data_IF_916065434712
#
_entry.id   IF_916065434712
#
_cell.length_a   1.000
_cell.length_b   1.000
_cell.length_c   1.000
_cell.angle_alpha   90.00
_cell.angle_beta   90.00
_cell.angle_gamma   90.00
#
_symmetry.space_group_name_H-M   'P 1'
#
loop_
_entity.id
_entity.type
_entity.pdbx_description
1 polymer ?
#
# COMPACT_ATOMS: atom_id res chain seq x y z
N UNK A 1 -3.85 -10.57 -25.12
CA UNK A 1 -2.87 -9.60 -24.13
C UNK A 1 -4.57 -9.75 -22.90
N UNK A 2 -3.78 -10.89 -21.61
CA UNK A 2 -5.08 -10.44 -20.69
C UNK A 2 -4.88 -9.17 -20.22
N UNK A 3 -5.26 -7.95 -20.15
CA UNK A 3 -5.31 -6.69 -19.50
C UNK A 3 -5.01 -6.81 -17.78
N UNK A 4 -3.87 -6.38 -17.34
CA UNK A 4 -2.83 -6.46 -16.29
C UNK A 4 -4.73 -5.57 -15.17
N UNK A 5 -4.85 -6.61 -14.14
CA UNK A 5 -5.74 -6.53 -13.19
C UNK A 5 -5.52 -5.54 -11.77
N UNK A 6 -4.45 -5.17 -11.28
CA UNK A 6 -3.49 -4.69 -10.62
C UNK A 6 -2.02 -4.48 -11.00
N UNK A 7 -1.38 -2.55 -11.39
CA UNK A 7 -0.40 -2.66 -11.54
C UNK A 7 0.28 -1.64 -10.03
N UNK A 8 0.93 -1.23 -9.77
CA UNK A 8 1.63 -1.12 -8.67
C UNK A 8 3.00 -0.37 -9.42
N UNK A 9 3.26 1.03 -9.32
CA UNK A 9 4.55 1.59 -9.34
C UNK A 9 4.92 3.08 -8.12
N UNK A 10 6.21 3.07 -7.94
CA UNK A 10 6.66 4.10 -7.04
C UNK A 10 5.73 5.59 -6.93
N UNK A 11 4.65 6.30 -6.74
CA UNK A 11 4.48 7.35 -6.56
C UNK A 11 5.25 8.11 -6.97
N UNK A 12 6.37 8.46 -7.14
CA UNK A 12 7.48 9.64 -7.87
C UNK A 12 7.24 9.56 -9.24
N UNK A 13 7.37 7.94 -9.57
CA UNK A 13 7.34 7.18 -11.00
C UNK A 13 5.73 7.67 -11.63
N UNK A 14 4.81 7.57 -11.12
CA UNK A 14 3.49 7.58 -11.32
C UNK A 14 3.87 9.26 -12.30
N UNK A 15 4.03 10.33 -10.75
CA UNK A 15 3.67 11.55 -11.26
C UNK A 15 4.58 12.21 -12.59
N UNK A 16 6.06 11.67 -12.29
CA UNK A 16 6.62 11.80 -13.71
C UNK A 16 6.00 11.19 -15.13
N UNK A 17 5.42 10.05 -15.02
CA UNK A 17 4.68 9.55 -15.94
C UNK A 17 3.68 10.44 -16.60
N UNK A 18 2.59 10.54 -15.41
CA UNK A 18 1.40 11.52 -15.47
C UNK A 18 1.39 12.71 -15.61
N UNK A 19 2.23 13.49 -16.05
CA UNK A 19 2.92 14.84 -15.78
C UNK A 19 3.56 14.65 -17.54
N UNK A 20 4.30 13.83 -17.98
CA UNK A 20 4.40 14.12 -19.28
C UNK A 20 3.55 13.09 -20.33
N UNK A 21 2.05 12.56 -19.99
CA UNK A 21 1.22 12.59 -20.81
C UNK A 21 0.68 14.08 -21.06
N UNK A 22 0.45 14.32 -20.21
CA UNK A 22 -0.12 15.95 -20.48
C UNK A 22 0.37 16.92 -21.77
N UNK A 23 2.16 16.64 -21.44
CA UNK A 23 2.88 17.09 -22.55
C UNK A 23 3.14 16.20 -23.77
N UNK A 24 2.16 16.40 -25.07
CA UNK A 24 1.83 15.39 -25.66
C UNK A 24 3.16 15.45 -26.89
N UNK A 25 4.02 15.03 -26.68
CA UNK A 25 5.22 14.78 -27.36
C UNK A 25 5.95 13.36 -27.09
N UNK A 26 5.48 12.53 -26.05
CA UNK A 26 6.80 11.39 -26.14
C UNK A 26 5.64 10.51 -25.53
N UNK A 27 5.73 9.65 -26.12
CA UNK A 27 4.75 8.28 -25.07
C UNK A 27 5.39 7.61 -24.53
N UNK A 28 5.01 7.76 -23.10
CA UNK A 28 5.71 6.98 -22.22
C UNK A 28 5.80 5.50 -22.44
N UNK A 29 7.00 4.86 -22.94
CA UNK A 29 7.12 3.57 -23.13
C UNK A 29 6.93 2.45 -22.31
N UNK A 30 6.85 2.91 -20.75
CA UNK A 30 6.80 2.03 -19.56
C UNK A 30 5.62 1.65 -18.69
N UNK A 31 4.21 2.53 -19.80
CA UNK A 31 3.35 2.54 -18.95
C UNK A 31 2.15 1.52 -20.17
N UNK A 32 1.67 0.95 -19.67
CA UNK A 32 0.56 -0.09 -20.73
C UNK A 32 -0.23 0.99 -21.90
N UNK A 33 -0.31 1.07 -22.97
CA UNK A 33 -0.34 2.11 -24.03
C UNK A 33 -2.70 2.31 -24.18
N UNK A 34 -3.00 0.63 -22.98
CA UNK A 34 -4.46 0.69 -23.64
C UNK A 34 -5.20 1.24 -22.32
N UNK A 35 -4.53 2.00 -21.08
CA UNK A 35 -5.22 2.72 -20.14
C UNK A 35 -5.09 4.37 -20.26
N UNK A 36 -6.35 4.47 -20.92
CA UNK A 36 -6.86 5.94 -21.15
C UNK A 36 -6.82 6.67 -19.81
N UNK A 37 -5.86 7.85 -19.43
CA UNK A 37 -5.28 8.43 -18.43
C UNK A 37 -6.26 9.48 -17.88
N UNK A 38 -6.90 10.20 -18.43
CA UNK A 38 -8.07 11.26 -18.56
C UNK A 38 -9.23 10.36 -18.02
N UNK A 39 -9.46 8.87 -17.68
CA UNK A 39 -10.14 7.74 -17.51
C UNK A 39 -10.47 7.31 -16.22
N UNK A 40 -9.06 7.59 -15.70
CA UNK A 40 -8.84 6.65 -14.38
C UNK A 40 -9.92 7.53 -13.18
N UNK A 41 -10.30 7.45 -12.05
CA UNK A 41 -10.74 7.77 -11.04
C UNK A 41 -10.06 7.82 -9.98
N UNK A 42 -9.29 9.00 -9.88
CA UNK A 42 -8.70 9.41 -8.82
C UNK A 42 -9.27 9.32 -7.17
N UNK A 43 -8.61 8.57 -6.45
CA UNK A 43 -9.52 8.04 -5.10
C UNK A 43 -8.54 9.43 -3.93
N UNK A 44 -8.40 10.34 -4.48
CA UNK A 44 -7.67 11.33 -3.73
C UNK A 44 -8.67 11.99 -3.27
N UNK A 45 -8.64 12.87 -2.09
CA UNK A 45 -9.73 13.92 -1.46
C UNK A 45 -9.37 15.27 -2.18
N UNK A 46 -8.50 15.25 -2.62
CA UNK A 46 -8.22 16.44 -3.74
C UNK A 46 -9.09 16.66 -4.97
N UNK A 47 -9.50 15.15 -5.63
CA UNK A 47 -10.22 15.33 -7.08
C UNK A 47 -11.57 15.63 -6.83
N UNK A 48 -12.16 16.51 -8.05
CA UNK A 48 -12.98 17.26 -8.18
C UNK A 48 -14.69 16.08 -8.00
N UNK A 49 -14.40 15.17 -8.97
CA UNK A 49 -15.18 14.08 -8.95
C UNK A 49 -16.05 13.21 -7.98
N UNK A 50 -15.30 13.58 -6.80
CA UNK A 50 -15.99 12.46 -5.90
C UNK A 50 -16.00 13.50 -4.36
N UNK A 51 -15.59 14.50 -4.41
CA UNK A 51 -15.08 15.44 -3.43
C UNK A 51 -16.78 15.32 -2.82
N UNK A 52 -17.72 15.20 -3.09
CA UNK A 52 -19.31 15.50 -2.44
C UNK A 52 -19.17 14.29 -1.66
N UNK A 53 -18.63 12.94 -1.55
CA UNK A 53 -19.03 11.26 -1.36
C UNK A 53 -17.53 10.98 -0.61
N UNK A 54 -16.53 11.18 -1.47
CA UNK A 54 -15.40 10.73 -0.38
C UNK A 54 -15.01 11.39 0.87
N UNK A 55 -14.64 10.68 2.12
CA UNK A 55 -14.03 11.12 3.16
C UNK A 55 -12.83 10.53 3.08
N UNK A 56 -11.51 10.74 3.53
CA UNK A 56 -10.44 9.58 3.53
C UNK A 56 -10.03 9.67 5.51
N UNK A 57 -9.37 8.68 5.60
CA UNK A 57 -9.04 8.24 6.77
C UNK A 57 -7.77 7.51 6.77
N UNK A 58 -7.07 7.47 7.59
CA UNK A 58 -5.72 6.98 7.96
C UNK A 58 -5.89 5.39 6.92
N UNK A 59 -6.54 4.53 7.15
CA UNK A 59 -6.68 2.97 6.88
C UNK A 59 -7.30 3.36 4.95
N UNK A 60 -7.85 4.25 5.12
CA UNK A 60 -8.16 4.31 3.30
C UNK A 60 -9.27 5.35 3.04
N UNK A 61 -9.98 4.93 1.62
CA UNK A 61 -11.06 6.00 1.16
C UNK A 61 -12.47 5.47 1.92
N UNK A 62 -13.36 6.54 1.88
CA UNK A 62 -14.85 6.02 2.32
C UNK A 62 -15.88 6.92 1.42
N UNK A 63 -16.65 5.56 0.98
CA UNK A 63 -17.61 6.84 -0.02
C UNK A 63 -18.75 5.92 0.41
N UNK A 64 -19.21 7.05 0.83
CA UNK A 64 -20.80 7.64 1.66
C UNK A 64 -21.80 7.56 0.67
N UNK A 65 -23.12 6.35 1.07
CA UNK A 65 -23.93 5.93 0.05
C UNK A 65 -25.52 6.32 0.86
N UNK A 66 -26.57 6.90 0.34
CA UNK A 66 -27.65 6.91 1.11
C UNK A 66 -28.98 6.49 0.35
N UNK A 67 -28.97 6.66 -0.91
CA UNK A 67 -29.91 6.43 -1.56
C UNK A 67 -29.57 5.60 -2.50
N UNK A 68 -30.83 4.63 -2.75
CA UNK A 68 -30.09 3.79 -3.98
C UNK A 68 -29.76 3.87 -5.46
N UNK A 69 -29.85 5.20 -5.80
CA UNK A 69 -29.41 6.09 -6.85
C UNK A 69 -27.81 6.15 -6.99
N UNK A 70 -27.38 6.73 -5.58
CA UNK A 70 -26.20 6.80 -5.08
C UNK A 70 -25.12 5.92 -5.78
N UNK A 71 -25.73 4.72 -5.14
CA UNK A 71 -25.31 3.30 -5.54
C UNK A 71 -25.07 3.31 -6.98
N UNK A 72 -26.13 3.20 -7.49
CA UNK A 72 -26.09 3.00 -8.81
C UNK A 72 -25.34 3.94 -9.69
N UNK A 73 -25.26 4.96 -9.07
CA UNK A 73 -24.26 6.32 -10.21
C UNK A 73 -22.70 5.63 -9.48
N UNK A 74 -22.38 5.70 -8.02
CA UNK A 74 -21.36 5.06 -7.71
C UNK A 74 -20.54 3.87 -8.84
N UNK A 75 -21.59 2.56 -8.58
CA UNK A 75 -21.71 1.58 -9.64
C UNK A 75 -20.95 1.79 -10.87
N UNK A 76 -21.72 2.69 -11.25
CA UNK A 76 -21.78 3.00 -12.93
C UNK A 76 -19.84 3.42 -12.84
N UNK A 77 -19.82 4.50 -12.39
CA UNK A 77 -17.99 4.61 -12.07
C UNK A 77 -17.04 4.05 -11.32
N UNK A 78 -17.51 3.24 -10.49
CA UNK A 78 -16.47 2.03 -10.37
C UNK A 78 -16.17 1.02 -11.30
N UNK A 79 -17.52 0.13 -11.92
CA UNK A 79 -17.21 -0.31 -12.58
C UNK A 79 -16.65 0.14 -14.43
N UNK A 80 -17.01 0.77 -14.61
CA UNK A 80 -16.29 1.33 -15.67
C UNK A 80 -14.98 2.06 -16.19
N UNK A 81 -14.46 2.75 -14.63
CA UNK A 81 -13.58 3.72 -14.75
C UNK A 81 -12.04 2.72 -13.46
N UNK A 82 -10.53 2.72 -14.41
CA UNK A 82 -9.98 2.56 -13.23
C UNK A 82 -9.44 3.23 -12.57
N UNK A 83 -9.45 2.65 -11.05
CA UNK A 83 -9.63 3.68 -9.72
C UNK A 83 -7.63 3.49 -9.42
N UNK A 84 -7.10 4.85 -8.90
CA UNK A 84 -6.09 4.97 -8.60
C UNK A 84 -6.14 5.40 -6.83
N UNK A 85 -5.04 4.87 -6.32
CA UNK A 85 -4.84 4.97 -5.23
C UNK A 85 -3.76 4.98 -4.79
N UNK A 86 -3.27 6.35 -3.79
CA UNK A 86 -2.02 6.17 -3.21
C UNK A 86 -2.05 5.59 -1.82
N UNK A 87 -1.12 4.51 -1.78
CA UNK A 87 -0.89 3.30 -0.51
C UNK A 87 0.67 3.55 -0.02
N UNK A 88 0.73 3.71 1.02
CA UNK A 88 1.84 3.79 1.95
C UNK A 88 2.57 2.35 2.11
N UNK A 89 3.41 2.21 2.19
CA UNK A 89 3.47 0.58 3.00
C UNK A 89 4.98 0.69 3.75
N UNK A 90 4.76 0.16 4.79
CA UNK A 90 5.74 0.24 5.71
C UNK A 90 6.15 -1.28 6.28
N UNK A 91 7.66 -1.22 5.29
CA UNK A 91 8.73 -2.69 5.95
C UNK A 91 9.13 -2.65 6.90
N UNK A 92 9.51 -3.38 8.06
CA UNK A 92 10.19 -3.37 9.36
C UNK A 92 10.59 -4.47 9.13
N UNK A 93 12.20 -4.53 9.66
CA UNK A 93 13.01 -5.85 10.04
C UNK A 93 13.53 -5.58 10.84
N UNK A 94 13.20 -6.82 12.16
CA UNK A 94 14.62 -6.46 12.99
C UNK A 94 15.26 -7.89 12.66
N UNK A 95 16.84 -7.29 12.65
CA UNK A 95 17.96 -8.37 12.26
C UNK A 95 18.58 -8.45 13.91
N UNK A 96 18.69 -9.53 14.13
CA UNK A 96 19.65 -9.81 15.35
C UNK A 96 21.27 -10.17 14.96
N UNK A 97 22.69 -9.04 14.95
CA UNK A 97 23.75 -9.30 14.56
C UNK A 97 24.58 -9.27 15.69
N UNK A 98 25.36 -9.82 16.22
CA UNK A 98 26.38 -10.20 17.02
C UNK A 98 25.82 -9.66 18.44
N UNK A 99 24.37 -10.06 18.62
CA UNK A 99 24.06 -10.12 20.56
C UNK A 99 23.32 -8.30 20.35
N UNK A 100 23.34 -7.77 19.06
CA UNK A 100 22.24 -6.13 18.69
C UNK A 100 21.40 -6.47 18.09
N UNK A 101 20.09 -5.97 18.46
CA UNK A 101 19.01 -5.90 17.85
C UNK A 101 18.90 -5.22 16.82
N UNK A 102 18.56 -5.26 15.67
CA UNK A 102 18.67 -3.85 14.80
C UNK A 102 17.52 -3.80 13.96
N UNK A 103 16.83 -2.72 14.20
CA UNK A 103 15.39 -2.62 13.86
C UNK A 103 15.61 -1.69 12.54
N UNK A 104 15.33 -1.94 11.37
CA UNK A 104 15.10 -0.79 9.97
C UNK A 104 13.55 -0.79 9.73
N UNK A 105 13.31 0.35 9.70
CA UNK A 105 11.93 0.72 9.02
C UNK A 105 12.30 1.59 7.49
N UNK A 106 11.58 0.39 6.93
CA UNK A 106 11.25 1.24 5.30
C UNK A 106 10.25 1.50 5.30
N UNK A 107 9.77 3.12 4.73
CA UNK A 107 8.51 3.51 4.19
C UNK A 107 8.50 3.33 2.65
N UNK A 108 7.59 3.28 1.98
CA UNK A 108 7.13 4.02 0.73
C UNK A 108 6.22 4.33 0.35
N UNK A 109 5.76 5.61 -0.56
CA UNK A 109 4.51 5.56 -1.50
C UNK A 109 4.84 4.99 -2.26
N UNK A 110 3.30 4.15 -2.83
CA UNK A 110 3.27 3.70 -4.46
C UNK A 110 2.00 3.85 -4.55
N UNK A 111 1.68 4.37 -5.93
CA UNK A 111 0.68 4.32 -7.08
C UNK A 111 0.11 2.86 -7.53
N UNK A 112 -1.19 2.65 -6.57
CA UNK A 112 -2.12 1.29 -7.57
C UNK A 112 -3.19 1.33 -7.79
N UNK A 113 -3.14 1.07 -9.43
CA UNK A 113 -4.12 1.17 -10.51
C UNK A 113 -4.56 0.11 -10.29
N UNK A 114 -6.20 -0.03 -9.91
CA UNK A 114 -7.07 -1.28 -10.03
C UNK A 114 -8.00 -1.18 -11.07
N UNK A 115 -7.27 -2.08 -11.89
CA UNK A 115 -8.42 -1.97 -13.48
C UNK A 115 -9.73 -2.97 -13.17
N UNK A 116 -10.74 -2.22 -12.77
CA UNK A 116 -11.86 -2.26 -12.61
C UNK A 116 -12.61 -2.88 -13.86
N UNK A 117 -12.33 -2.57 -14.96
CA UNK A 117 -12.41 -3.55 -16.32
C UNK A 117 -12.32 -5.10 -16.40
N UNK A 118 -11.27 -5.50 -15.43
CA UNK A 118 -10.79 -6.89 -15.73
C UNK A 118 -11.97 -7.42 -15.13
N UNK A 119 -12.13 -8.55 -15.75
CA UNK A 119 -13.79 -9.67 -15.86
C UNK A 119 -13.52 -10.09 -14.26
N UNK A 120 -12.63 -10.91 -13.64
CA UNK A 120 -12.96 -10.97 -12.55
C UNK A 120 -12.93 -10.01 -11.12
N UNK A 121 -12.21 -9.19 -11.25
CA UNK A 121 -12.33 -8.17 -10.74
C UNK A 121 -13.72 -7.40 -10.52
N UNK A 122 -14.43 -6.96 -11.62
CA UNK A 122 -15.47 -6.78 -12.59
C UNK A 122 -16.62 -7.57 -11.79
N UNK A 123 -16.46 -8.77 -11.31
CA UNK A 123 -17.13 -9.68 -11.21
C UNK A 123 -17.86 -9.75 -9.70
N UNK A 124 -16.63 -9.49 -8.90
CA UNK A 124 -16.63 -9.63 -7.51
C UNK A 124 -17.27 -7.99 -7.19
N UNK A 125 -16.51 -7.08 -7.94
CA UNK A 125 -17.40 -5.80 -7.63
C UNK A 125 -18.56 -5.48 -7.62
N UNK A 126 -19.27 -6.02 -8.82
CA UNK A 126 -20.51 -6.14 -9.40
C UNK A 126 -21.40 -6.71 -8.05
N UNK A 127 -21.19 -7.80 -7.71
CA UNK A 127 -21.75 -8.58 -6.64
C UNK A 127 -21.73 -8.26 -5.48
N UNK A 128 -20.64 -7.71 -5.09
CA UNK A 128 -20.81 -6.69 -3.91
C UNK A 128 -21.76 -5.31 -3.84
N UNK A 129 -21.50 -4.91 -5.11
CA UNK A 129 -22.34 -3.57 -5.10
C UNK A 129 -23.60 -4.24 -5.09
N UNK A 130 -24.54 -4.95 -6.12
CA UNK A 130 -25.41 -5.38 -6.19
C UNK A 130 -26.29 -6.10 -5.01
N UNK A 131 -25.67 -6.50 -3.35
CA UNK A 131 -25.89 -6.45 -2.63
C UNK A 131 -26.19 -5.38 -1.75
N UNK A 132 -24.99 -4.43 -2.00
CA UNK A 132 -25.43 -3.13 -1.65
C UNK A 132 -26.73 -2.53 -1.80
N UNK A 133 -27.16 -2.65 -3.54
CA UNK A 133 -28.14 -2.16 -3.53
C UNK A 133 -29.76 -2.87 -3.29
N UNK A 134 -29.44 -4.21 -3.03
CA UNK A 134 -30.51 -5.38 -2.00
C UNK A 134 -30.56 -4.87 -0.87
N UNK A 135 -29.42 -4.10 -0.23
CA UNK A 135 -30.06 -3.52 1.57
C UNK A 135 -30.12 -2.48 1.61
N UNK A 136 -29.85 -1.22 0.35
CA UNK A 136 -30.28 0.30 0.98
C UNK A 136 -31.97 -0.21 0.19
N UNK A 137 -32.33 -0.49 -0.60
CA UNK A 137 -33.92 -0.98 -1.01
C UNK A 137 -34.26 -1.67 -0.24
N UNK A 138 -34.00 -2.53 0.82
CA UNK A 138 -34.22 -3.21 2.29
C UNK A 138 -34.48 -2.05 3.25
N UNK A 139 -33.97 -0.62 3.13
CA UNK A 139 -33.52 -0.24 4.52
C UNK A 139 -32.82 -0.67 5.72
N UNK A 140 -31.81 -1.91 5.10
CA UNK A 140 -30.92 -1.91 5.67
C UNK A 140 -29.34 -1.17 5.43
N UNK A 141 -28.83 -1.26 6.71
CA UNK A 141 -27.41 -0.85 6.86
C UNK A 141 -26.37 -1.80 6.53
N UNK A 142 -25.34 -1.00 5.46
CA UNK A 142 -23.80 -1.84 5.16
C UNK A 142 -22.99 -1.10 4.84
N UNK A 143 -21.73 -2.09 4.92
CA UNK A 143 -20.59 -1.90 4.47
C UNK A 143 -19.84 -2.56 3.77
N UNK A 144 -19.33 -2.38 2.81
CA UNK A 144 -18.27 -2.86 1.59
C UNK A 144 -17.16 -2.35 2.29
N UNK A 145 -16.00 -3.40 1.99
CA UNK A 145 -14.86 -3.14 2.43
C UNK A 145 -14.11 -3.47 1.06
N UNK A 146 -13.35 -3.17 0.42
CA UNK A 146 -12.68 -3.43 -0.82
C UNK A 146 -10.87 -3.65 -0.40
N UNK A 147 -10.25 -4.73 0.17
CA UNK A 147 -8.91 -4.96 1.00
C UNK A 147 -8.27 -5.03 -0.38
N UNK A 148 -7.27 -4.04 -0.54
CA UNK A 148 -6.24 -4.53 -1.49
C UNK A 148 -4.76 -4.87 -0.13
N UNK A 149 -4.54 -4.70 0.71
CA UNK A 149 -3.35 -5.23 1.70
C UNK A 149 -2.76 -6.21 1.31
N UNK A 150 -3.42 -7.63 1.09
CA UNK A 150 -2.51 -9.04 0.67
C UNK A 150 -2.58 -8.53 -0.80
N UNK A 151 -2.85 -8.13 -1.36
CA UNK A 151 -2.28 -7.98 -3.12
C UNK A 151 -0.74 -7.43 -3.11
N UNK A 152 -0.87 -6.36 -2.15
CA UNK A 152 0.28 -5.08 -2.42
C UNK A 152 1.43 -5.73 -1.25
N UNK A 153 0.86 -6.15 -0.55
CA UNK A 153 1.86 -7.17 0.31
C UNK A 153 2.82 -8.10 -0.46
N UNK A 154 1.85 -8.80 -1.13
CA UNK A 154 2.45 -10.02 -2.17
C UNK A 154 3.38 -9.72 -2.41
N UNK A 155 2.82 -8.65 -3.28
CA UNK A 155 4.00 -7.77 -4.43
C UNK A 155 5.09 -7.39 -4.18
N UNK A 156 4.87 -6.70 -3.20
CA UNK A 156 6.25 -6.18 -2.09
C UNK A 156 7.49 -7.21 -1.80
N UNK A 157 6.92 -8.51 -1.22
CA UNK A 157 7.40 -9.36 -0.50
C UNK A 157 8.23 -9.96 -1.82
N UNK A 158 7.35 -10.39 -2.71
CA UNK A 158 7.95 -10.73 -4.51
C UNK A 158 9.18 -9.88 -4.89
N UNK A 159 9.22 -8.66 -5.04
CA UNK A 159 9.82 -7.70 -5.35
C UNK A 159 11.11 -7.58 -5.27
N UNK A 160 10.97 -7.38 -4.29
CA UNK A 160 12.45 -7.68 -2.83
C UNK A 160 13.29 -8.92 -2.88
N UNK A 161 12.34 -9.45 -3.15
CA UNK A 161 13.20 -11.04 -2.76
C UNK A 161 13.76 -11.31 -1.92
N UNK A 162 13.14 -11.35 -0.90
CA UNK A 162 13.26 -11.40 0.61
C UNK A 162 13.18 -13.09 1.07
N UNK A 163 14.54 -13.59 0.59
CA UNK A 163 14.93 -14.60 1.09
C UNK A 163 15.78 -14.15 2.63
N UNK A 164 15.33 -13.41 3.09
CA UNK A 164 15.84 -13.09 4.49
C UNK A 164 16.59 -14.75 5.36
N UNK A 165 17.31 -14.74 5.98
CA UNK A 165 17.97 -15.88 6.86
C UNK A 165 17.20 -16.04 7.81
N UNK A 166 17.15 -17.25 7.69
CA UNK A 166 16.28 -18.18 9.56
C UNK A 166 15.46 -16.93 10.75
N UNK A 167 16.58 -16.33 10.62
CA UNK A 167 16.59 -15.83 12.59
C UNK A 167 16.22 -14.06 12.33
N UNK A 168 15.44 -13.18 11.06
CA UNK A 168 15.14 -12.41 10.55
C UNK A 168 13.51 -12.19 10.72
N UNK A 169 13.50 -11.35 12.09
CA UNK A 169 11.74 -11.21 12.27
C UNK A 169 11.52 -10.03 11.06
N UNK A 170 10.64 -10.17 10.60
CA UNK A 170 9.83 -9.34 9.48
C UNK A 170 8.40 -9.15 9.81
N UNK A 171 8.41 -7.80 9.49
CA UNK A 171 6.80 -7.24 9.20
C UNK A 171 6.32 -6.38 7.92
N UNK A 172 5.40 -6.61 7.44
CA UNK A 172 5.09 -5.65 6.31
C UNK A 172 3.20 -4.96 6.92
N UNK A 173 3.17 -3.84 6.50
CA UNK A 173 2.20 -3.04 7.14
C UNK A 173 1.59 -1.91 6.08
N UNK A 174 0.31 -2.13 5.52
CA UNK A 174 -0.19 -1.26 4.24
C UNK A 174 -1.02 -0.53 4.96
N UNK A 175 -1.38 1.34 4.38
CA UNK A 175 -2.06 2.33 5.01
C UNK A 175 -2.90 2.59 3.64
N UNK A 176 -3.90 3.19 3.93
CA UNK A 176 -4.28 3.69 2.56
C UNK A 176 -4.85 2.92 2.02
N UNK A 177 -4.74 1.28 1.94
CA UNK A 177 -5.03 0.33 1.19
C UNK A 177 -6.21 -0.26 1.09
N UNK A 178 -7.42 0.30 1.78
CA UNK A 178 -8.92 0.42 1.51
C UNK A 178 -9.66 1.00 0.91
N UNK A 179 -10.70 0.07 0.39
CA UNK A 179 -12.19 1.14 -0.40
C UNK A 179 -13.62 0.76 0.57
N UNK A 180 -13.62 1.85 1.35
CA UNK A 180 -15.33 1.50 2.01
C UNK A 180 -16.36 1.90 1.23
N UNK A 181 -17.08 1.35 0.74
CA UNK A 181 -18.81 1.57 0.85
C UNK A 181 -19.34 1.62 1.46
N UNK A 182 -20.15 3.13 2.14
CA UNK A 182 -21.26 2.33 3.07
C UNK A 182 -22.60 3.62 3.65
N UNK A 183 -23.54 3.37 3.82
CA UNK A 183 -24.46 3.86 4.11
C UNK A 183 -24.86 4.43 5.72
N UNK A 184 -23.24 3.84 6.74
CA UNK A 184 -23.38 4.04 7.87
C UNK A 184 -22.37 4.51 8.31
N UNK A 185 -21.45 3.65 9.03
CA UNK A 185 -20.50 3.85 10.15
C UNK A 185 -19.58 2.48 9.22
N UNK A 186 -17.63 2.57 9.21
CA UNK A 186 -16.92 2.30 8.68
C UNK A 186 -16.64 1.12 9.64
N UNK A 187 -16.15 0.02 9.06
CA UNK A 187 -16.39 -1.28 10.42
C UNK A 187 -14.33 -0.61 10.69
N UNK A 188 -14.64 -0.83 12.33
CA UNK A 188 -13.70 -0.73 12.95
C UNK A 188 -12.39 -1.71 13.79
N UNK A 189 -11.48 -1.95 12.74
CA UNK A 189 -10.63 -3.00 13.39
C UNK A 189 -9.40 -3.09 14.17
N UNK A 190 -9.94 -1.94 15.23
CA UNK A 190 -9.63 -2.02 16.71
C UNK A 190 -9.74 -3.56 17.52
N UNK A 191 -10.68 -3.96 16.92
CA UNK A 191 -11.67 -4.54 17.41
C UNK A 191 -11.73 -6.30 17.25
N UNK A 192 -10.87 -6.09 15.82
CA UNK A 192 -10.75 -7.68 15.10
C UNK A 192 -8.94 -7.96 15.92
N UNK A 193 -8.31 -6.58 16.76
CA UNK A 193 -7.30 -7.24 17.16
C UNK A 193 -6.78 -8.06 18.25
N UNK A 194 -5.47 -8.01 17.95
CA UNK A 194 -4.72 -9.78 18.59
C UNK A 194 -4.93 -9.59 20.32
N UNK A 195 -4.31 -10.72 20.43
CA UNK A 195 -4.51 -10.81 22.34
C UNK A 195 -3.87 -9.78 23.15
N UNK A 196 -2.70 -8.90 22.55
CA UNK A 196 -1.84 -8.14 22.99
C UNK A 196 -2.59 -6.84 24.05
N UNK A 197 -3.85 -6.36 22.92
CA UNK A 197 -4.60 -5.60 23.59
C UNK A 197 -5.54 -5.65 24.97
N UNK A 198 -5.88 -6.91 24.80
CA UNK A 198 -6.17 -7.76 26.73
C UNK A 198 -5.47 -7.28 26.90
N UNK A 199 -4.12 -7.42 27.16
CA UNK A 199 -3.39 -7.87 28.44
C UNK A 199 -3.00 -5.63 28.58
N UNK A 200 -3.41 -4.77 27.70
CA UNK A 200 -3.34 -3.43 27.97
C UNK A 200 -4.35 -2.44 28.42
N UNK A 201 -5.69 -3.11 27.77
CA UNK A 201 -6.99 -2.32 28.23
C UNK A 201 -7.63 -3.50 29.13
N UNK A 202 -7.21 -4.56 29.61
CA UNK A 202 -8.09 -5.27 30.61
C UNK A 202 -9.75 -5.13 30.60
N UNK A 203 -10.41 -5.25 31.50
CA UNK A 203 -11.90 -5.68 31.63
C UNK A 203 -13.04 -4.82 30.69
N UNK A 204 -12.29 -3.35 30.52
CA UNK A 204 -13.39 -2.49 29.37
C UNK A 204 -13.17 -2.97 28.30
N UNK A 205 -11.96 -3.34 27.51
CA UNK A 205 -12.05 -4.16 26.31
C UNK A 205 -12.77 -5.62 26.06
N UNK A 206 -12.96 -6.23 27.19
CA UNK A 206 -13.58 -7.46 27.33
C UNK A 206 -15.23 -7.35 27.38
N UNK A 207 -15.89 -6.35 27.72
CA UNK A 207 -17.04 -5.79 27.65
C UNK A 207 -17.17 -5.35 26.44
N UNK A 208 -16.11 -4.24 25.90
CA UNK A 208 -16.51 -3.42 24.91
C UNK A 208 -16.67 -4.18 23.19
N UNK A 209 -15.65 -4.97 23.30
CA UNK A 209 -15.50 -5.95 21.94
C UNK A 209 -16.75 -6.35 21.45
N UNK A 210 -16.99 -7.46 22.17
CA UNK A 210 -18.32 -8.55 22.11
C UNK A 210 -19.44 -7.49 22.17
N UNK A 211 -19.70 -6.33 22.85
CA UNK A 211 -20.64 -5.55 22.62
C UNK A 211 -20.53 -4.98 21.22
N UNK A 212 -19.64 -4.55 20.89
CA UNK A 212 -19.73 -3.40 19.65
C UNK A 212 -19.61 -5.03 18.34
N UNK A 213 -19.35 -6.31 18.00
CA UNK A 213 -19.53 -6.54 17.61
C UNK A 213 -20.89 -7.25 17.07
N UNK A 214 -22.04 -7.51 18.48
CA UNK A 214 -23.04 -7.66 18.22
C UNK A 214 -23.77 -6.79 18.21
N UNK A 215 -23.65 -5.59 18.71
CA UNK A 215 -24.45 -4.11 18.14
C UNK A 215 -23.93 -4.21 16.58
N UNK A 216 -22.66 -4.29 16.06
CA UNK A 216 -22.45 -4.07 14.41
C UNK A 216 -23.16 -5.70 13.88
N UNK A 217 -23.54 -6.98 14.07
CA UNK A 217 -24.06 -7.61 13.55
C UNK A 217 -25.39 -7.56 13.65
N UNK A 218 -26.31 -6.45 14.18
CA UNK A 218 -27.39 -6.53 14.47
C UNK A 218 -28.19 -5.29 13.69
N UNK A 219 -27.57 -4.50 13.70
CA UNK A 219 -27.16 -3.01 12.65
C UNK A 219 -27.13 -2.78 11.08
N UNK A 220 -25.88 -3.60 11.40
CA UNK A 220 -25.09 -3.41 9.65
C UNK A 220 -25.01 -4.85 9.11
N UNK A 221 -24.61 -4.65 7.71
CA UNK A 221 -23.81 -5.89 7.08
C UNK A 221 -22.78 -5.79 6.70
N UNK A 222 -21.84 -6.24 7.01
CA UNK A 222 -20.36 -6.20 6.13
C UNK A 222 -19.88 -6.95 5.66
N UNK A 223 -19.49 -6.37 3.98
CA UNK A 223 -19.66 -7.42 2.99
C UNK A 223 -17.44 -6.98 2.94
N UNK A 224 -16.85 -7.62 3.11
CA UNK A 224 -15.45 -8.14 3.09
C UNK A 224 -15.25 -8.62 1.84
N UNK A 225 -14.73 -7.61 0.64
CA UNK A 225 -14.18 -8.21 -0.57
C UNK A 225 -12.94 -8.38 -0.29
N UNK A 226 -12.30 -9.58 -0.76
CA UNK A 226 -10.73 -9.72 -0.87
C UNK A 226 -10.41 -9.90 -2.46
N UNK A 227 -10.09 -9.06 -2.92
CA UNK A 227 -9.65 -9.10 -4.41
C UNK A 227 -8.34 -10.43 -5.22
N UNK A 228 -9.45 -11.30 -6.07
CA UNK A 228 -8.30 -12.13 -6.21
C UNK A 228 -7.52 -11.71 -8.06
N UNK A 229 -6.93 -11.16 -7.83
CA UNK A 229 -5.87 -10.84 -9.02
C UNK A 229 -4.73 -10.85 -9.36
N UNK A 230 -4.22 -10.97 -10.33
CA UNK A 230 -2.79 -11.00 -10.50
C UNK A 230 -2.32 -9.75 -10.71
N UNK A 231 -1.01 -9.90 -9.84
CA UNK A 231 -0.69 -8.22 -10.01
C UNK A 231 0.48 -8.42 -11.05
N UNK A 232 0.65 -7.23 -11.89
CA UNK A 232 1.80 -7.02 -12.98
C UNK A 232 2.67 -5.84 -12.24
N UNK A 233 3.97 -6.09 -12.33
CA UNK A 233 5.36 -5.41 -11.73
C UNK A 233 5.30 -4.53 -12.98
N UNK A 234 5.27 -2.91 -12.46
CA UNK A 234 6.18 -2.34 -13.77
C UNK A 234 7.18 -2.83 -13.68
N UNK A 235 7.74 -3.09 -15.05
CA UNK A 235 9.14 -3.19 -15.43
C UNK A 235 9.90 -1.86 -15.49
N UNK A 236 10.47 -1.58 -14.27
CA UNK A 236 11.13 -0.53 -14.28
C UNK A 236 12.29 -0.91 -15.47
N UNK A 237 11.65 0.12 -16.60
CA UNK A 237 13.31 0.55 -17.46
C UNK A 237 14.22 1.09 -16.72
N UNK A 238 15.05 -0.10 -16.20
CA UNK A 238 16.26 0.81 -15.99
C UNK A 238 17.22 1.51 -17.03
N UNK A 239 17.07 2.65 -16.70
CA UNK A 239 17.61 3.25 -17.68
C UNK A 239 19.09 2.94 -18.15
N UNK A 240 19.58 1.47 -18.71
CA UNK A 240 21.04 1.34 -18.95
C UNK A 240 21.17 2.49 -20.23
N UNK A 241 22.04 3.33 -19.04
CA UNK A 241 22.82 4.58 -19.84
C UNK A 241 23.89 3.45 -20.86
N UNK A 242 23.60 3.11 -21.78
CA UNK A 242 24.63 2.34 -22.80
C UNK A 242 25.64 3.55 -23.50
N UNK A 243 26.46 3.78 -22.32
CA UNK A 243 27.41 4.87 -22.69
C UNK A 243 28.31 3.57 -23.20
N UNK A 244 28.21 4.06 -24.72
CA UNK A 244 28.94 2.51 -25.68
C UNK A 244 30.40 2.92 -24.99
N UNK A 245 31.32 1.46 -24.60
CA UNK A 245 32.34 1.47 -24.67
C UNK A 245 32.43 -0.13 -24.31
N UNK A 246 32.46 -0.21 -25.53
CA UNK A 246 32.95 -2.24 -25.56
C UNK A 246 34.09 -2.14 -24.66
N UNK A 247 33.92 -3.74 -24.07
CA UNK A 247 34.75 -4.88 -23.96
C UNK A 247 33.63 -5.70 -22.95
N UNK A 248 33.28 -6.63 -23.28
CA UNK A 248 33.44 -7.92 -22.41
C UNK A 248 33.94 -8.00 -21.12
N UNK A 249 32.39 -8.67 -20.37
CA UNK A 249 32.35 -9.60 -19.72
C UNK A 249 30.98 -9.88 -18.97
N UNK A 250 30.48 -10.95 -19.76
CA UNK A 250 29.04 -11.75 -19.34
C UNK A 250 29.16 -11.61 -17.94
N UNK A 251 28.67 -11.22 -17.14
CA UNK A 251 28.56 -11.07 -15.44
C UNK A 251 27.69 -10.31 -15.36
N UNK A 252 25.72 -10.91 -15.32
CA UNK A 252 24.75 -10.10 -14.47
C UNK A 252 24.71 -9.88 -13.34
N UNK A 253 25.40 -8.82 -13.14
CA UNK A 253 25.58 -7.62 -11.90
C UNK A 253 24.27 -7.70 -11.22
N UNK A 254 24.15 -8.78 -10.28
CA UNK A 254 23.44 -8.18 -9.21
C UNK A 254 24.17 -7.14 -8.22
N UNK A 255 23.62 -6.17 -8.32
CA UNK A 255 24.48 -5.11 -7.07
C UNK A 255 24.37 -5.74 -5.78
N UNK A 256 24.98 -6.71 -5.40
CA UNK A 256 24.98 -6.94 -4.08
C UNK A 256 25.63 -5.46 -3.12
N UNK A 257 24.74 -4.71 -2.69
CA UNK A 257 25.45 -3.40 -1.36
C UNK A 257 26.08 -4.43 -0.32
N UNK A 258 27.30 -4.89 -0.12
CA UNK A 258 27.91 -5.27 0.46
C UNK A 258 28.39 -4.24 1.16
N UNK A 259 27.89 -4.00 2.38
CA UNK A 259 28.23 -2.59 3.62
C UNK A 259 29.29 -3.23 4.11
N UNK A 260 30.55 -2.65 3.89
CA UNK A 260 32.54 -2.85 4.25
C UNK A 260 32.58 -1.03 4.35
N UNK A 261 32.16 -1.28 5.67
CA UNK A 261 32.60 0.03 6.51
C UNK A 261 33.82 -0.36 7.28
N UNK A 262 34.99 -0.15 6.69
CA UNK A 262 36.24 -0.66 7.38
C UNK A 262 36.45 1.38 7.77
N UNK A 263 36.57 1.56 8.51
CA UNK A 263 36.23 2.43 9.57
C UNK A 263 37.87 2.61 10.37
N UNK A 264 38.99 2.86 9.13
CA UNK A 264 40.63 3.09 9.19
C UNK A 264 40.51 4.49 10.79
N UNK A 265 41.15 4.44 11.63
CA UNK A 265 41.10 4.86 13.27
C UNK A 265 42.09 5.47 13.03
N UNK A 266 42.38 6.91 12.51
CA UNK A 266 43.36 7.86 13.62
C UNK A 266 42.02 9.16 13.84
N UNK A 267 41.94 9.21 15.45
CA UNK A 267 42.70 10.60 16.12
C UNK A 267 41.89 10.38 17.48
N UNK A 268 42.87 10.07 18.01
CA UNK A 268 42.57 10.91 19.49
C UNK A 268 42.06 12.11 19.99
N UNK A 269 41.29 12.20 20.53
CA UNK A 269 40.47 12.65 21.71
C UNK A 269 39.57 12.62 22.64
N UNK A 270 39.81 12.32 24.17
CA UNK A 270 39.33 11.81 25.06
C UNK A 270 38.14 13.23 25.47
N UNK A 271 37.07 13.02 25.51
CA UNK A 271 35.77 13.80 26.10
C UNK A 271 34.78 13.08 26.67
N UNK A 272 34.03 13.18 27.53
CA UNK A 272 33.28 12.43 28.00
C UNK A 272 31.81 12.43 27.19
N UNK A 273 31.32 11.42 27.22
CA UNK A 273 29.89 11.30 26.54
C UNK A 273 29.34 11.28 27.43
N UNK A 274 27.83 12.14 27.23
CA UNK A 274 26.37 11.94 27.74
C UNK A 274 25.65 11.34 27.34
N UNK A 275 24.64 10.38 27.73
CA UNK A 275 24.41 9.40 26.60
C UNK A 275 22.30 10.35 26.50
N UNK A 276 22.57 10.87 25.34
CA UNK A 276 21.71 11.62 24.42
C UNK A 276 21.90 12.11 23.04
N UNK A 277 21.03 11.23 21.75
CA UNK A 277 21.23 11.60 20.72
C UNK A 277 22.28 10.40 19.94
N UNK A 278 22.29 9.38 19.35
CA UNK A 278 21.78 8.39 18.34
C UNK A 278 21.32 8.22 17.56
N UNK A 279 20.21 9.00 16.94
CA UNK A 279 19.94 8.47 15.52
C UNK A 279 20.51 8.75 14.43
N UNK A 280 21.08 8.24 13.94
CA UNK A 280 21.95 8.43 12.83
C UNK A 280 20.54 7.80 11.51
N UNK A 281 20.25 9.34 10.67
CA UNK A 281 19.37 9.04 9.52
C UNK A 281 20.18 8.79 8.05
N UNK A 282 19.56 7.62 8.24
CA UNK A 282 20.48 7.71 6.09
C UNK A 282 19.28 7.54 5.30
N UNK A 283 19.53 7.96 4.39
CA UNK A 283 18.41 7.81 3.07
C UNK A 283 18.83 6.71 1.99
N UNK A 284 18.62 5.80 2.01
CA UNK A 284 19.05 4.40 0.62
C UNK A 284 18.30 4.36 -0.36
N UNK A 285 18.39 4.80 -1.47
CA UNK A 285 18.05 4.45 -2.83
C UNK A 285 18.45 2.86 -3.56
N UNK A 286 17.17 2.48 -2.96
CA UNK A 286 16.62 0.93 -4.00
C UNK A 286 16.20 1.26 -4.85
N UNK A 287 16.58 1.16 -5.81
CA UNK A 287 16.27 1.91 -7.49
C UNK A 287 16.12 2.77 -7.04
N UNK A 288 15.36 3.48 -7.76
CA UNK A 288 15.37 5.11 -8.25
C UNK A 288 13.85 5.99 -6.56
N UNK A 289 13.50 5.11 -5.82
CA UNK A 289 13.00 5.21 -4.52
C UNK A 289 13.77 5.50 -3.54
N UNK A 290 13.31 6.50 -2.89
CA UNK A 290 13.56 7.17 -1.56
C UNK A 290 12.95 6.38 -0.63
N UNK A 291 13.97 5.92 0.11
CA UNK A 291 13.76 4.88 1.51
C UNK A 291 13.97 6.25 2.51
N UNK A 292 13.27 6.01 3.63
CA UNK A 292 14.15 6.83 4.87
C UNK A 292 13.73 5.35 5.46
N UNK A 293 15.39 5.25 6.24
CA UNK A 293 15.75 4.21 6.69
C UNK A 293 15.96 4.74 8.40
N UNK A 294 14.96 4.41 9.59
CA UNK A 294 15.78 4.47 10.25
C UNK A 294 15.92 3.37 11.05
N UNK A 295 17.35 3.27 11.85
CA UNK A 295 17.92 1.93 12.13
C UNK A 295 18.54 2.44 13.83
N UNK A 296 17.61 1.56 14.50
CA UNK A 296 17.32 1.85 16.19
C UNK A 296 18.43 0.59 15.84
N UNK A 297 19.81 0.71 16.84
CA UNK A 297 20.44 0.25 18.01
C UNK A 297 19.62 -0.10 19.12
N UNK A 298 19.42 -1.62 19.29
CA UNK A 298 18.98 -1.17 21.39
C UNK A 298 20.17 -2.42 21.46
N UNK A 299 20.87 -1.33 22.65
CA UNK A 299 21.98 -2.15 23.34
C UNK A 299 21.05 -2.91 24.26
N UNK A 300 21.39 -4.35 24.70
CA UNK A 300 21.09 -5.02 26.05
C UNK A 300 21.59 -4.52 27.20
#
# INVERSE_FOLDING_TARGET
>A
MEDEAVIITPWSEYLITAKHINDCSLQPHSLPPYIAWDAILHLAPETDDLRHIITSNKHGHILRVDTERDVEELSNLLLNRPLLMRVTLVHTMVASKYSADTVSIWEGDYAVILNTRHQTIRAQLRKALNDAITYVTTRWRFCIEIDLSDIIEGWYLQTIDVYSGCDDFQTTKCRRSRIYVTNHMTYNHCFDCSPKWWLCFSPCWLMTAPCYIGYRRLTCKDIRLKLNAKVSPVRCLRRTSSTSDETKSKASTIVNYKMEDDIATTSSLKGHFRPDELTSYGAIYIGNVQHICISLQLIK
#
